data_IF_132932865962
#
_entry.id   IF_132932865962
#
_cell.length_a   1.000
_cell.length_b   1.000
_cell.length_c   1.000
_cell.angle_alpha   90.00
_cell.angle_beta   90.00
_cell.angle_gamma   90.00
#
_symmetry.space_group_name_H-M   'P 1'
#
loop_
_entity.id
_entity.type
_entity.pdbx_description
1 polymer ?
#
# COMPACT_ATOMS: atom_id res chain seq x y z
N UNK A 1 4.08 -13.87 -4.49
CA UNK A 1 4.11 -12.57 -4.35
C UNK A 1 4.49 -11.37 -5.50
N UNK A 2 4.37 -11.19 -6.66
CA UNK A 2 4.58 -10.13 -7.73
C UNK A 2 4.94 -8.96 -7.38
N UNK A 3 5.87 -8.35 -7.64
CA UNK A 3 6.47 -6.64 -7.19
C UNK A 3 5.56 -6.31 -8.55
N UNK A 4 4.74 -5.16 -8.42
CA UNK A 4 4.51 -4.64 -9.30
C UNK A 4 5.37 -3.06 -9.61
N UNK A 5 5.73 -3.45 -10.99
CA UNK A 5 6.79 -2.37 -11.71
C UNK A 5 5.99 -0.62 -11.87
N UNK A 6 6.79 0.14 -10.72
CA UNK A 6 6.29 1.83 -11.21
C UNK A 6 7.26 3.11 -11.37
N UNK A 7 6.94 4.12 -12.41
CA UNK A 7 7.12 4.85 -12.21
C UNK A 7 8.34 5.22 -11.35
N UNK A 8 9.55 5.08 -11.30
CA UNK A 8 10.71 5.78 -10.18
C UNK A 8 10.12 7.11 -9.50
N UNK A 9 9.95 7.18 -8.42
CA UNK A 9 9.87 8.13 -7.44
C UNK A 9 10.36 7.54 -5.75
N UNK A 10 10.38 9.31 -5.28
CA UNK A 10 10.71 9.44 -4.20
C UNK A 10 9.41 9.09 -2.85
N UNK A 11 9.41 7.85 -2.03
CA UNK A 11 8.49 8.24 -1.05
C UNK A 11 9.14 7.92 0.43
N UNK A 12 8.34 9.03 1.36
CA UNK A 12 9.09 8.50 2.78
C UNK A 12 8.90 7.14 3.80
N UNK A 13 9.54 6.65 3.52
CA UNK A 13 9.86 5.60 4.58
C UNK A 13 9.78 5.67 5.90
N UNK A 14 9.44 4.18 6.93
CA UNK A 14 9.82 4.24 7.95
C UNK A 14 10.88 3.65 8.92
N UNK A 15 11.82 4.32 9.66
CA UNK A 15 12.25 5.49 10.17
C UNK A 15 11.92 6.77 8.44
N UNK A 16 11.64 8.05 9.13
CA UNK A 16 11.77 9.12 7.87
C UNK A 16 12.59 9.67 7.60
N UNK A 17 12.43 8.57 6.40
CA UNK A 17 13.51 8.76 5.28
C UNK A 17 12.78 8.56 3.80
N UNK A 18 13.25 9.22 2.96
CA UNK A 18 12.81 9.40 1.50
C UNK A 18 13.87 8.37 0.51
N UNK A 19 13.14 6.90 0.02
CA UNK A 19 13.22 5.96 -0.51
C UNK A 19 12.93 6.05 -2.25
N UNK A 20 13.84 5.89 -2.48
CA UNK A 20 13.30 5.47 -3.99
C UNK A 20 12.70 4.27 -4.50
N UNK A 21 11.59 4.21 -5.04
CA UNK A 21 10.77 3.30 -5.08
C UNK A 21 10.58 2.82 -6.95
N UNK A 22 11.20 1.67 -7.27
CA UNK A 22 11.00 1.37 -8.52
C UNK A 22 10.03 0.18 -8.88
N UNK A 23 9.22 -0.54 -8.00
CA UNK A 23 8.08 -1.70 -7.90
C UNK A 23 7.74 -1.86 -6.43
N UNK A 24 6.57 -2.19 -6.24
CA UNK A 24 6.17 -2.61 -5.00
C UNK A 24 5.86 -3.63 -4.72
N UNK A 25 5.68 -4.25 -3.74
CA UNK A 25 5.02 -5.48 -3.18
C UNK A 25 4.49 -5.07 -2.14
N UNK A 26 3.67 -6.26 -1.28
CA UNK A 26 3.03 -5.42 -0.18
C UNK A 26 2.65 -6.88 0.71
N UNK A 27 2.25 -6.59 1.73
CA UNK A 27 1.74 -7.29 3.10
C UNK A 27 0.48 -6.64 3.35
N UNK A 28 0.02 -7.74 3.79
CA UNK A 28 -1.62 -6.97 4.52
C UNK A 28 -1.98 -7.55 5.86
N UNK A 29 -2.34 -6.95 6.88
CA UNK A 29 -2.67 -7.73 8.01
C UNK A 29 -4.43 -7.15 8.23
N UNK A 30 -5.46 -7.99 7.61
CA UNK A 30 -6.46 -7.34 8.07
C UNK A 30 -7.37 -7.72 9.97
N UNK A 31 -7.31 -6.49 10.37
CA UNK A 31 -7.87 -6.75 11.60
C UNK A 31 -9.31 -6.31 11.42
N UNK A 32 -10.60 -6.95 11.13
CA UNK A 32 -12.16 -6.96 11.39
C UNK A 32 -12.47 -6.75 12.40
N UNK A 33 -12.06 -6.96 13.22
CA UNK A 33 -12.57 -6.27 15.12
C UNK A 33 -12.03 -4.91 15.56
N UNK A 34 -10.92 -4.63 14.72
CA UNK A 34 -10.54 -3.45 14.77
C UNK A 34 -11.12 -2.66 13.80
N UNK A 35 -11.26 -2.87 12.89
CA UNK A 35 -12.00 -1.88 11.43
C UNK A 35 -10.99 -1.69 11.00
N UNK A 36 -9.68 -2.27 11.24
CA UNK A 36 -8.37 -1.82 10.28
C UNK A 36 -7.56 -2.91 9.33
N UNK A 37 -7.43 -2.45 8.42
CA UNK A 37 -6.34 -2.80 7.32
C UNK A 37 -5.00 -2.22 7.58
N UNK A 38 -3.64 -2.94 7.59
CA UNK A 38 -2.48 -2.62 7.74
C UNK A 38 -1.94 -3.16 6.25
N UNK A 39 -1.18 -2.16 5.87
CA UNK A 39 -0.70 -2.73 4.61
C UNK A 39 1.08 -2.38 4.87
N UNK A 40 2.03 -3.30 4.87
CA UNK A 40 3.50 -2.69 4.54
C UNK A 40 3.78 -3.20 3.16
N UNK A 41 4.35 -1.99 2.36
CA UNK A 41 4.82 -1.60 1.19
C UNK A 41 6.48 -2.19 1.62
N UNK A 42 6.67 -2.49 0.69
CA UNK A 42 8.48 -3.07 0.40
C UNK A 42 8.88 -3.31 1.87
N UNK A 43 8.33 -3.74 2.93
CA UNK A 43 8.44 -3.71 4.67
C UNK A 43 9.31 -2.43 4.97
N UNK A 44 8.93 -1.10 4.41
CA UNK A 44 9.17 -0.23 5.03
C UNK A 44 8.12 0.76 4.82
N UNK A 45 7.16 0.89 4.18
CA UNK A 45 6.41 1.85 4.32
C UNK A 45 4.72 1.10 4.33
N UNK A 46 4.60 1.88 5.19
CA UNK A 46 2.96 1.07 6.03
C UNK A 46 1.75 2.38 5.83
N UNK A 47 1.22 1.75 5.61
CA UNK A 47 -0.38 2.09 5.41
C UNK A 47 -1.46 1.51 5.96
N UNK A 48 -2.39 2.72 6.42
CA UNK A 48 -3.26 1.75 7.44
C UNK A 48 -4.68 2.26 6.69
N UNK A 49 -5.83 1.42 6.72
CA UNK A 49 -6.81 1.77 6.48
C UNK A 49 -7.50 1.72 7.77
N UNK A 50 -8.34 2.23 7.54
CA UNK A 50 -9.39 2.09 9.01
C UNK A 50 -10.27 3.24 9.19
N UNK A 51 -11.38 2.91 10.57
CA UNK A 51 -12.81 3.31 10.25
C UNK A 51 -13.88 3.33 9.28
N UNK A 52 -14.23 4.82 8.45
CA UNK A 52 -14.92 4.90 7.35
C UNK A 52 -14.17 4.40 5.87
N UNK A 53 -13.05 4.63 5.66
CA UNK A 53 -12.28 4.08 4.88
C UNK A 53 -12.68 2.87 5.20
N UNK A 54 -12.14 1.67 5.83
CA UNK A 54 -12.05 0.72 6.15
C UNK A 54 -13.73 -0.35 5.30
N UNK A 55 -14.42 0.82 6.46
CA UNK A 55 -15.98 0.56 6.04
C UNK A 55 -16.08 0.36 4.11
N UNK A 56 -15.37 0.91 3.75
CA UNK A 56 -15.82 1.52 2.18
C UNK A 56 -15.02 0.62 1.12
N UNK A 57 -14.05 0.01 1.83
CA UNK A 57 -13.59 -0.71 1.43
C UNK A 57 -14.34 -2.13 1.21
N UNK A 58 -14.84 -2.94 1.53
CA UNK A 58 -15.71 -3.78 1.94
C UNK A 58 -14.43 -5.04 1.34
N UNK A 59 -15.16 -6.11 1.21
CA UNK A 59 -14.46 -7.23 0.21
C UNK A 59 -13.44 -7.04 -0.80
N UNK A 60 -12.01 -7.03 -0.83
CA UNK A 60 -10.90 -6.92 -1.59
C UNK A 60 -10.20 -7.76 -1.79
N UNK A 61 -9.23 -7.63 -3.16
CA UNK A 61 -8.65 -8.76 -3.75
C UNK A 61 -7.42 -8.14 -3.89
N UNK A 62 -6.29 -8.59 -5.09
CA UNK A 62 -5.23 -8.43 -4.67
C UNK A 62 -5.14 -7.03 -5.55
N UNK A 63 -5.88 -6.83 -6.28
CA UNK A 63 -6.21 -5.86 -7.43
C UNK A 63 -6.27 -4.70 -6.82
N UNK A 64 -7.50 -4.66 -5.78
CA UNK A 64 -7.97 -3.73 -4.98
C UNK A 64 -6.88 -2.89 -4.15
N UNK A 65 -5.67 -3.73 -3.63
CA UNK A 65 -5.02 -3.62 -2.61
C UNK A 65 -3.92 -2.54 -3.30
N UNK A 66 -3.41 -3.73 -4.98
CA UNK A 66 -2.56 -2.40 -5.64
C UNK A 66 -3.12 -1.03 -6.37
N UNK A 67 -4.39 -1.17 -6.80
CA UNK A 67 -4.73 0.20 -6.62
C UNK A 67 -4.79 1.31 -5.56
N UNK A 68 -5.06 0.52 -4.66
CA UNK A 68 -5.20 1.36 -3.08
C UNK A 68 -3.86 2.09 -2.97
N UNK A 69 -2.52 1.11 -3.15
CA UNK A 69 -1.51 1.65 -2.46
C UNK A 69 -0.66 2.42 -4.00
N UNK A 70 -1.31 2.31 -5.00
CA UNK A 70 -0.96 3.27 -6.05
C UNK A 70 -0.90 4.69 -5.50
N UNK A 71 -2.30 4.56 -5.36
CA UNK A 71 -2.99 5.58 -5.26
C UNK A 71 -2.32 6.45 -3.97
N UNK A 72 -2.04 5.74 -2.71
CA UNK A 72 -1.63 6.10 -1.50
C UNK A 72 -0.39 6.75 -1.62
N UNK A 73 0.56 6.09 -2.27
CA UNK A 73 2.23 7.07 -2.46
C UNK A 73 1.61 7.78 -3.56
N UNK A 74 0.59 7.93 -4.61
CA UNK A 74 0.71 8.72 -5.28
C UNK A 74 1.98 8.14 -6.88
N UNK A 75 1.28 6.76 -7.13
CA UNK A 75 2.41 5.78 -8.08
C UNK A 75 1.97 6.24 -9.21
N UNK A 76 2.80 5.84 -9.90
CA UNK A 76 2.33 5.42 -11.96
C UNK A 76 2.68 4.00 -11.59
N UNK A 77 1.83 3.23 -12.04
CA UNK A 77 2.00 1.65 -12.79
C UNK A 77 3.40 1.92 -13.78
N UNK A 78 4.36 1.30 -14.41
CA UNK A 78 4.87 1.33 -15.06
C UNK A 78 4.12 0.36 -16.72
N UNK A 79 4.26 0.80 -17.84
CA UNK A 79 3.92 0.54 -18.89
C UNK A 79 5.05 -0.73 -19.63
#
# INVERSE_FOLDING_TARGET
MNAVAVNPKQVEAVPARMVQVNAVSWRTMDDAFARRLQILVNGIIPIVVQGDDYNALGQWTDDTIKQLVLARLELVAAV
#
